data_IF_773737918080
#
_entry.id   IF_773737918080
#
_cell.length_a   1.000
_cell.length_b   1.000
_cell.length_c   1.000
_cell.angle_alpha   90.00
_cell.angle_beta   90.00
_cell.angle_gamma   90.00
#
_symmetry.space_group_name_H-M   'P 1'
#
loop_
_entity.id
_entity.type
_entity.pdbx_description
1 polymer ?
#
# COMPACT_ATOMS: atom_id res chain seq x y z
N UNK A 1 -8.46 -12.20 -3.45
CA UNK A 1 -9.04 -11.52 -3.97
C UNK A 1 -7.85 -10.51 -3.95
N UNK A 2 -7.41 -9.52 -5.27
CA UNK A 2 -6.27 -8.64 -5.28
C UNK A 2 -6.48 -7.12 -5.19
N UNK A 3 -6.12 -6.67 -4.09
CA UNK A 3 -6.25 -5.46 -3.91
C UNK A 3 -5.19 -4.58 -4.70
N UNK A 4 -4.80 -3.85 -5.14
CA UNK A 4 -4.44 -2.73 -5.63
C UNK A 4 -4.08 -1.59 -4.73
N UNK A 5 -2.91 -1.02 -4.28
CA UNK A 5 -3.40 0.38 -3.17
C UNK A 5 -2.33 1.11 -3.82
N UNK A 6 -2.15 2.07 -3.83
CA UNK A 6 -1.93 3.40 -4.11
C UNK A 6 -1.44 4.43 -2.96
N UNK A 7 0.06 4.45 -2.51
CA UNK A 7 0.54 5.36 -1.17
C UNK A 7 1.39 5.94 -1.19
N UNK A 8 1.54 7.01 -0.68
CA UNK A 8 2.39 7.78 -0.33
C UNK A 8 3.48 7.29 0.53
N UNK A 9 4.83 6.78 0.52
CA UNK A 9 5.70 6.77 1.54
C UNK A 9 7.44 7.55 0.77
N UNK A 10 7.74 7.64 1.73
CA UNK A 10 9.35 8.62 2.30
C UNK A 10 9.03 9.66 2.13
N UNK A 11 9.88 11.00 2.08
CA UNK A 11 9.64 12.14 2.45
C UNK A 11 8.95 13.02 1.51
N UNK A 12 7.46 13.24 1.29
CA UNK A 12 6.88 14.01 0.41
C UNK A 12 7.56 15.20 -0.27
N UNK A 13 8.87 15.85 0.11
CA UNK A 13 9.90 16.59 -0.12
C UNK A 13 10.45 16.22 -1.36
N UNK A 14 11.00 14.81 -1.32
CA UNK A 14 12.11 14.63 -2.21
C UNK A 14 11.75 12.88 -2.43
N UNK A 15 10.62 13.28 -3.55
CA UNK A 15 10.35 12.03 -4.62
C UNK A 15 11.48 10.76 -5.20
N UNK A 16 11.77 10.04 -4.39
CA UNK A 16 12.95 9.51 -4.57
C UNK A 16 11.94 8.33 -5.12
N UNK A 17 12.68 8.46 -6.73
CA UNK A 17 11.73 7.02 -7.66
C UNK A 17 12.30 5.34 -7.39
N UNK A 18 13.50 5.21 -6.25
CA UNK A 18 13.44 3.95 -5.85
C UNK A 18 14.05 4.43 -4.51
N UNK A 19 13.34 3.14 -3.83
CA UNK A 19 13.74 2.86 -2.35
C UNK A 19 13.87 1.35 -2.10
N UNK A 20 15.11 0.77 -1.34
CA UNK A 20 15.08 -0.35 -1.19
C UNK A 20 13.79 -1.13 -0.42
N UNK A 21 13.84 -2.31 -0.80
CA UNK A 21 12.63 -3.39 0.16
C UNK A 21 13.00 -2.99 1.77
N UNK A 22 13.70 -2.60 1.99
CA UNK A 22 13.51 -2.54 3.67
C UNK A 22 13.23 -1.61 3.91
N UNK A 23 13.80 -0.18 3.54
CA UNK A 23 13.03 0.96 3.50
C UNK A 23 11.58 1.15 3.34
N UNK A 24 11.03 0.56 2.06
CA UNK A 24 9.72 0.27 1.29
C UNK A 24 8.67 -0.39 3.19
N UNK A 25 9.58 -1.17 3.62
CA UNK A 25 9.07 -2.28 4.15
C UNK A 25 8.91 -1.12 5.78
N UNK A 26 10.28 -0.80 5.86
CA UNK A 26 9.95 0.79 7.20
C UNK A 26 8.73 1.79 7.31
N UNK A 27 8.65 2.15 6.34
CA UNK A 27 7.48 3.02 5.64
C UNK A 27 5.88 2.66 5.72
N UNK A 28 5.90 1.39 5.49
CA UNK A 28 4.42 0.77 5.52
C UNK A 28 3.97 0.05 6.78
N UNK A 29 5.58 -0.04 7.81
CA UNK A 29 5.14 -0.55 8.95
C UNK A 29 4.61 0.43 9.88
N UNK A 30 4.56 1.58 9.09
CA UNK A 30 4.31 3.11 10.09
C UNK A 30 3.08 3.66 9.01
N UNK A 31 2.35 2.98 8.11
CA UNK A 31 1.42 3.70 6.84
C UNK A 31 0.58 3.96 7.99
N UNK A 32 -0.33 5.24 7.86
CA UNK A 32 -1.75 5.46 8.24
C UNK A 32 -2.47 5.92 6.84
N UNK A 33 -4.05 5.87 7.22
CA UNK A 33 -4.82 5.66 6.22
C UNK A 33 -4.83 6.58 5.17
N UNK A 34 -5.06 8.16 5.97
CA UNK A 34 -4.62 9.11 4.90
C UNK A 34 -3.09 9.33 3.90
N UNK A 35 -2.32 8.05 4.06
CA UNK A 35 -1.25 7.79 3.46
C UNK A 35 -1.86 7.49 2.26
N UNK A 36 -2.97 6.15 2.03
CA UNK A 36 -3.71 5.71 0.94
C UNK A 36 -4.22 6.78 0.23
N UNK A 37 -3.71 6.81 -1.12
CA UNK A 37 -4.30 7.27 -2.20
C UNK A 37 -5.83 6.40 -2.91
N UNK A 38 -5.31 5.72 -3.04
CA UNK A 38 -6.57 4.60 -3.58
C UNK A 38 -6.69 3.09 -3.04
N UNK A 39 -7.24 2.80 -3.11
CA UNK A 39 -7.71 1.09 -3.29
C UNK A 39 -8.92 0.65 -4.09
N UNK A 40 -8.02 -0.35 -5.59
CA UNK A 40 -8.66 -0.78 -6.17
C UNK A 40 -8.91 -2.66 -6.13
N UNK A 41 -9.53 -3.01 -6.71
CA UNK A 41 -9.56 -4.60 -6.91
C UNK A 41 -10.39 -4.71 -8.31
N UNK A 42 -10.67 -5.59 -8.82
CA UNK A 42 -11.17 -5.95 -10.63
C UNK A 42 -12.61 -5.01 -10.49
N UNK A 43 -13.18 -4.68 -10.00
CA UNK A 43 -14.60 -4.56 -9.72
C UNK A 43 -15.13 -3.28 -8.97
N UNK A 44 -13.82 -3.29 -8.10
CA UNK A 44 -14.15 -1.90 -7.32
C UNK A 44 -12.99 -1.05 -6.99
N UNK A 45 -13.65 0.00 -6.20
CA UNK A 45 -12.63 1.27 -6.23
C UNK A 45 -13.00 2.31 -4.62
N UNK A 46 -11.81 2.13 -4.10
CA UNK A 46 -12.35 3.14 -2.70
C UNK A 46 -10.54 4.33 -2.82
N UNK A 47 -11.56 5.53 -2.46
CA UNK A 47 -10.40 6.37 -2.08
C UNK A 47 -10.53 6.76 -1.04
N UNK A 48 -11.97 6.51 0.20
CA UNK A 48 -11.65 5.82 1.71
C UNK A 48 -12.14 4.81 1.69
N UNK A 49 -10.53 4.44 2.26
CA UNK A 49 -10.40 2.70 2.40
C UNK A 49 -11.31 2.50 3.98
N UNK A 50 -12.29 1.44 3.75
CA UNK A 50 -12.71 0.97 4.96
C UNK A 50 -11.96 0.90 5.84
N UNK A 51 -12.07 0.98 7.44
CA UNK A 51 -10.83 0.32 8.17
C UNK A 51 -10.63 -1.40 8.71
N UNK A 52 -11.86 -2.00 7.93
CA UNK A 52 -11.70 -3.38 7.97
C UNK A 52 -10.55 -3.63 7.02
N UNK A 53 -10.33 -3.19 6.04
CA UNK A 53 -9.45 -3.13 4.50
C UNK A 53 -8.34 -2.63 4.77
N UNK A 54 -8.52 -1.47 6.19
CA UNK A 54 -7.21 -1.05 6.43
C UNK A 54 -6.04 -2.05 6.96
N UNK A 55 -6.98 -2.51 8.16
CA UNK A 55 -6.60 -3.68 9.53
C UNK A 55 -6.18 -4.92 8.54
N UNK A 56 -6.93 -5.54 7.31
CA UNK A 56 -5.95 -6.49 6.23
C UNK A 56 -5.03 -6.09 5.59
N UNK A 57 -4.91 -4.80 5.54
CA UNK A 57 -4.03 -4.36 4.56
C UNK A 57 -2.31 -4.49 5.27
N UNK A 58 -2.31 -3.89 6.50
CA UNK A 58 -1.72 -3.98 7.86
C UNK A 58 -1.02 -5.29 8.12
N UNK A 59 -2.04 -6.37 8.16
CA UNK A 59 -1.45 -7.78 8.57
C UNK A 59 -0.81 -8.34 7.43
N UNK A 60 -1.06 -7.74 6.29
CA UNK A 60 -0.43 -8.60 5.17
C UNK A 60 0.94 -7.77 5.03
N UNK A 61 0.80 -6.34 4.98
CA UNK A 61 2.23 -5.80 5.25
C UNK A 61 3.57 -6.63 6.56
N UNK A 62 2.51 -6.96 7.86
CA UNK A 62 3.61 -7.37 8.57
C UNK A 62 4.06 -8.77 8.22
N UNK A 63 2.89 -9.29 7.65
CA UNK A 63 3.59 -10.80 6.98
C UNK A 63 4.36 -10.88 5.51
N UNK A 64 4.88 -9.51 4.94
CA UNK A 64 5.35 -9.24 4.30
C UNK A 64 4.80 -10.03 2.79
N UNK A 65 3.71 -10.28 2.86
CA UNK A 65 2.79 -10.50 1.76
C UNK A 65 2.11 -9.94 0.67
N UNK A 66 2.90 -9.35 0.21
CA UNK A 66 2.44 -8.31 -1.01
C UNK A 66 3.82 -7.66 -2.17
N UNK A 67 3.52 -7.40 -3.00
CA UNK A 67 4.09 -7.55 -3.98
C UNK A 67 4.08 -5.86 -4.28
N UNK A 68 5.39 -4.30 -4.55
CA UNK A 68 5.40 -3.53 -4.56
C UNK A 68 5.81 -3.25 -6.02
N UNK A 69 5.64 -2.10 -6.38
CA UNK A 69 6.55 -1.27 -7.79
C UNK A 69 6.18 0.08 -7.19
N UNK A 70 7.60 1.04 -7.43
CA UNK A 70 7.70 2.43 -7.23
C UNK A 70 7.79 2.90 -8.66
N UNK A 71 6.61 4.38 -8.71
CA UNK A 71 6.85 5.08 -10.04
C UNK A 71 6.41 6.38 -9.66
N UNK A 72 7.16 7.63 -10.10
CA UNK A 72 7.03 8.91 -9.68
C UNK A 72 6.57 9.14 -8.58
N UNK A 73 7.48 8.80 -7.21
CA UNK A 73 7.09 9.04 -5.94
C UNK A 73 6.28 8.09 -5.15
N UNK A 74 4.90 7.58 -6.30
CA UNK A 74 4.22 6.73 -5.95
C UNK A 74 4.41 5.24 -5.59
N UNK A 75 3.79 4.40 -4.46
CA UNK A 75 4.47 3.48 -4.11
C UNK A 75 2.68 2.73 -4.54
N UNK A 76 2.74 1.45 -5.57
CA UNK A 76 1.65 0.54 -5.95
C UNK A 76 1.69 -0.66 -5.06
N UNK A 77 1.04 -1.21 -4.41
CA UNK A 77 0.78 -2.41 -3.46
C UNK A 77 0.58 -3.38 -4.14
N UNK A 78 0.73 -4.63 -4.55
CA UNK A 78 -0.16 -5.79 -4.90
C UNK A 78 -0.70 -6.57 -3.54
N UNK A 79 -1.52 -6.84 -3.04
CA UNK A 79 -1.86 -7.86 -1.75
C UNK A 79 -3.37 -8.24 -2.20
N UNK A 80 -2.98 -9.89 -2.09
CA UNK A 80 -3.71 -11.07 -2.06
C UNK A 80 -4.85 -11.26 -0.84
N UNK A 81 -5.61 -10.72 -0.64
CA UNK A 81 -6.21 -10.97 0.43
C UNK A 81 -7.83 -11.79 0.44
N UNK A 82 -7.44 -13.21 1.06
CA UNK A 82 -9.05 -14.21 0.45
C UNK A 82 -9.76 -13.65 1.71
N UNK A 83 -10.99 -12.60 0.52
CA UNK A 83 -11.87 -12.38 1.17
C UNK A 83 -13.02 -13.84 0.93
N UNK A 84 -13.50 -14.31 1.85
CA UNK A 84 -14.80 -15.21 1.89
C UNK A 84 -16.27 -14.56 1.33
#
# INVERSE_FOLDING_TARGET
MIFRIEAIIGDRYESTDSLTKEQVHHWLEKIQKHDILKVETEDDYWEDVPDELFELLKTNIDAEKYDYTMAKGHLWLNVDIPIE
#
